data_IF_384073307684
#
_entry.id   IF_384073307684
#
_cell.length_a   1.000
_cell.length_b   1.000
_cell.length_c   1.000
_cell.angle_alpha   90.00
_cell.angle_beta   90.00
_cell.angle_gamma   90.00
#
_symmetry.space_group_name_H-M   'P 1'
#
loop_
_entity.id
_entity.type
_entity.pdbx_description
1 polymer ?
#
# COMPACT_ATOMS: atom_id res chain seq x y z
N UNK A 1 20.50 4.18 -3.96
CA UNK A 1 20.74 3.99 -5.62
C UNK A 1 19.17 3.77 -5.91
N UNK A 2 18.20 4.47 -6.49
CA UNK A 2 17.16 3.87 -7.37
C UNK A 2 17.43 3.50 -8.24
N UNK A 3 16.95 1.87 -8.73
CA UNK A 3 17.08 1.17 -9.62
C UNK A 3 15.74 1.18 -10.21
N UNK A 4 15.33 1.42 -11.15
CA UNK A 4 13.89 1.88 -12.49
C UNK A 4 13.86 0.88 -12.76
N UNK A 5 12.51 0.25 -12.57
CA UNK A 5 12.61 -1.83 -13.30
C UNK A 5 10.95 -1.07 -13.86
N UNK A 6 10.72 -1.28 -15.04
CA UNK A 6 9.35 -1.52 -16.33
C UNK A 6 8.72 -2.16 -15.90
N UNK A 7 7.71 -2.58 -14.90
CA UNK A 7 6.67 -4.21 -14.73
C UNK A 7 4.76 -3.44 -14.89
N UNK A 8 4.52 -4.37 -15.40
CA UNK A 8 3.20 -4.04 -15.94
C UNK A 8 2.30 -4.94 -15.28
N UNK A 9 1.85 -4.93 -14.04
CA UNK A 9 0.66 -5.74 -13.09
C UNK A 9 -0.21 -6.16 -13.75
N UNK A 10 -0.46 -5.47 -15.12
CA UNK A 10 -1.60 -6.13 -15.43
C UNK A 10 -1.46 -7.49 -16.43
N UNK A 11 -0.20 -7.17 -16.74
CA UNK A 11 0.51 -8.74 -17.62
C UNK A 11 0.91 -9.96 -16.41
N UNK A 12 -0.04 -10.80 -15.49
CA UNK A 12 0.43 -11.27 -14.19
C UNK A 12 1.75 -12.07 -14.32
N UNK A 13 1.85 -13.02 -15.81
CA UNK A 13 3.04 -13.87 -15.46
C UNK A 13 4.51 -12.94 -16.20
N UNK A 14 4.66 -12.01 -16.68
CA UNK A 14 5.49 -11.37 -16.98
C UNK A 14 5.53 -9.93 -15.89
N UNK A 15 4.87 -9.81 -14.97
CA UNK A 15 5.05 -8.88 -14.02
C UNK A 15 6.08 -9.84 -12.97
N UNK A 16 5.71 -10.90 -12.60
CA UNK A 16 5.85 -12.13 -11.61
C UNK A 16 7.21 -12.17 -12.00
N UNK A 17 7.85 -12.75 -13.19
CA UNK A 17 8.93 -12.61 -13.71
C UNK A 17 10.12 -11.54 -13.52
N UNK A 18 9.41 -10.28 -13.93
CA UNK A 18 10.53 -9.32 -13.77
C UNK A 18 10.83 -9.04 -12.56
N UNK A 19 9.40 -9.34 -11.36
CA UNK A 19 9.98 -9.48 -9.97
C UNK A 19 11.10 -9.98 -9.65
N UNK A 20 10.98 -11.34 -10.05
CA UNK A 20 11.74 -12.32 -9.75
C UNK A 20 13.33 -12.23 -9.85
N UNK A 21 13.69 -11.67 -11.59
CA UNK A 21 14.49 -11.17 -11.88
C UNK A 21 15.07 -10.37 -11.22
N UNK A 22 14.67 -9.40 -10.44
CA UNK A 22 15.30 -8.12 -9.77
C UNK A 22 15.47 -8.38 -8.45
N UNK A 23 14.28 -9.30 -8.06
CA UNK A 23 15.07 -10.52 -6.64
C UNK A 23 16.44 -11.22 -6.68
N UNK A 24 16.21 -11.96 -7.93
CA UNK A 24 17.54 -12.70 -8.20
C UNK A 24 19.31 -11.46 -8.14
N UNK A 25 18.74 -10.55 -8.57
CA UNK A 25 19.74 -9.73 -8.62
C UNK A 25 20.15 -9.02 -7.48
N UNK A 26 19.22 -8.30 -6.31
CA UNK A 26 19.68 -7.64 -5.40
C UNK A 26 19.22 -8.99 -4.01
N UNK A 27 19.00 -9.91 -4.44
CA UNK A 27 18.23 -10.86 -2.88
C UNK A 27 16.99 -9.91 -2.48
N UNK A 28 16.78 -11.04 -1.80
CA UNK A 28 15.21 -10.69 -1.34
C UNK A 28 14.93 -9.58 -0.60
N UNK A 29 13.50 -9.00 -1.19
CA UNK A 29 13.05 -7.86 -0.22
C UNK A 29 12.81 -7.62 0.88
N UNK A 30 13.16 -7.46 1.59
CA UNK A 30 12.92 -6.57 2.75
C UNK A 30 11.20 -5.88 3.10
N UNK A 31 11.98 -4.99 2.26
CA UNK A 31 10.22 -3.78 3.00
C UNK A 31 9.63 -3.45 1.26
N UNK A 32 8.61 -3.78 1.07
CA UNK A 32 8.09 -3.57 0.21
C UNK A 32 6.40 -2.25 0.48
N UNK A 33 6.31 -1.40 -0.48
CA UNK A 33 4.96 -0.33 -0.56
C UNK A 33 4.51 -0.41 -2.06
N UNK A 34 3.17 -0.94 -1.95
CA UNK A 34 2.14 -1.69 -2.41
C UNK A 34 0.77 -0.69 -2.56
N UNK A 35 1.15 0.31 -3.69
CA UNK A 35 -0.11 1.10 -4.43
C UNK A 35 -0.80 0.66 -5.25
N UNK A 36 -1.40 -0.54 -5.40
CA UNK A 36 -2.25 -1.31 -6.38
C UNK A 36 -3.63 -1.11 -6.85
N UNK A 37 -3.63 -0.71 -8.09
CA UNK A 37 -5.49 -0.90 -8.32
C UNK A 37 -6.42 -2.17 -7.72
N UNK A 38 -7.37 -1.72 -7.29
CA UNK A 38 -8.02 -3.10 -6.71
C UNK A 38 -8.37 -4.41 -7.84
N UNK A 39 -8.44 -4.07 -8.84
CA UNK A 39 -8.79 -5.25 -9.74
C UNK A 39 -7.21 -6.25 -10.17
N UNK A 40 -6.19 -5.45 -10.16
CA UNK A 40 -4.07 -6.11 -10.04
C UNK A 40 -4.15 -6.81 -8.85
N UNK A 41 -4.56 -6.10 -7.32
CA UNK A 41 -4.04 -6.79 -6.42
C UNK A 41 -3.62 -8.19 -5.84
N UNK A 42 -4.42 -9.21 -6.45
CA UNK A 42 -4.15 -10.73 -5.92
C UNK A 42 -3.25 -10.89 -6.63
N UNK A 43 -2.93 -10.90 -8.15
CA UNK A 43 -2.06 -11.06 -8.98
C UNK A 43 -0.51 -10.18 -8.70
N UNK A 44 -0.62 -9.24 -8.36
CA UNK A 44 0.55 -8.20 -8.23
C UNK A 44 1.13 -9.14 -6.50
N UNK A 45 0.07 -9.04 -5.59
CA UNK A 45 0.23 -9.15 -4.40
C UNK A 45 1.25 -10.50 -4.06
N UNK A 46 0.37 -11.64 -4.92
CA UNK A 46 1.47 -12.74 -4.93
C UNK A 46 2.58 -12.60 -5.44
N UNK A 47 2.65 -12.04 -6.82
CA UNK A 47 4.21 -12.04 -7.39
C UNK A 47 5.08 -11.03 -6.34
N UNK A 48 4.86 -10.19 -5.46
CA UNK A 48 5.63 -10.03 -4.46
C UNK A 48 5.92 -10.67 -3.58
N UNK A 49 4.75 -11.31 -3.07
CA UNK A 49 5.02 -11.96 -1.83
C UNK A 49 6.09 -13.48 -2.11
N UNK A 50 6.41 -13.95 -3.09
CA UNK A 50 6.92 -14.84 -3.83
C UNK A 50 8.63 -14.03 -3.81
N UNK A 51 9.18 -12.61 -3.91
CA UNK A 51 9.76 -12.30 -3.50
C UNK A 51 10.37 -11.95 -1.99
N UNK A 52 9.49 -11.74 -1.49
CA UNK A 52 10.15 -11.37 0.07
C UNK A 52 10.81 -12.22 0.78
N UNK A 53 11.87 -11.24 1.49
CA UNK A 53 12.60 -11.93 2.48
C UNK A 53 11.66 -12.47 3.79
N UNK A 54 12.32 -13.25 4.43
CA UNK A 54 11.44 -13.96 6.17
C UNK A 54 11.34 -12.17 6.38
N UNK A 55 10.63 -12.45 7.43
CA UNK A 55 10.05 -11.03 8.60
C UNK A 55 9.88 -9.25 7.11
N UNK A 56 9.91 -9.78 6.12
CA UNK A 56 9.75 -8.05 5.40
C UNK A 56 8.85 -7.64 5.52
N UNK A 57 8.93 -6.10 5.58
CA UNK A 57 8.03 -5.45 6.08
C UNK A 57 6.98 -4.88 4.83
N UNK A 58 5.93 -4.90 4.56
CA UNK A 58 4.95 -4.67 3.70
C UNK A 58 3.88 -3.49 4.12
N UNK A 59 3.97 -2.44 3.39
CA UNK A 59 2.66 -1.49 3.23
C UNK A 59 2.26 -1.49 2.10
N UNK A 60 0.75 -1.92 2.47
CA UNK A 60 -0.02 -1.41 1.63
C UNK A 60 -0.63 -0.08 1.38
N UNK A 61 -0.82 0.33 0.56
CA UNK A 61 -1.41 1.83 0.35
C UNK A 61 -3.26 1.87 0.04
N UNK A 62 -3.57 2.45 -0.07
CA UNK A 62 -5.37 2.03 -0.18
C UNK A 62 -5.98 3.23 0.37
N UNK A 63 -6.99 3.72 -0.79
CA UNK A 63 -7.74 4.91 -0.89
C UNK A 63 -8.92 4.91 0.33
N UNK A 64 -9.35 5.97 0.81
CA UNK A 64 -10.29 5.64 2.05
C UNK A 64 -11.76 5.25 2.03
N UNK A 65 -11.94 4.59 0.72
CA UNK A 65 -13.02 3.45 0.43
C UNK A 65 -12.73 2.48 1.35
N UNK A 66 -11.35 2.18 1.50
CA UNK A 66 -11.06 1.24 2.28
C UNK A 66 -11.76 0.82 3.87
N UNK A 67 -12.24 2.57 4.29
CA UNK A 67 -13.04 2.48 5.44
C UNK A 67 -14.00 3.31 5.49
N UNK A 68 -15.23 3.03 4.43
CA UNK A 68 -16.26 3.72 4.34
C UNK A 68 -17.36 3.00 5.36
N UNK A 69 -17.94 3.49 5.60
CA UNK A 69 -19.35 3.53 6.80
C UNK A 69 -19.66 1.52 6.76
N UNK A 70 -19.65 1.67 5.05
CA UNK A 70 -20.43 -0.15 4.68
C UNK A 70 -19.22 -0.91 4.37
N UNK A 71 -18.12 -0.62 4.46
CA UNK A 71 -17.20 -1.35 4.23
C UNK A 71 -16.74 -2.65 5.30
N UNK A 72 -16.11 -3.86 4.76
CA UNK A 72 -15.30 -4.45 6.13
C UNK A 72 -14.40 -4.02 6.65
N UNK A 73 -14.57 -4.11 7.84
CA UNK A 73 -12.55 -3.82 8.05
C UNK A 73 -11.80 -4.55 7.43
N UNK A 74 -10.38 -3.79 7.28
CA UNK A 74 -9.43 -3.95 6.82
C UNK A 74 -8.63 -5.16 7.24
N UNK A 75 -8.22 -6.12 6.18
CA UNK A 75 -7.58 -7.15 6.64
C UNK A 75 -6.48 -7.78 5.76
N UNK A 76 -5.28 -7.98 6.08
CA UNK A 76 -4.41 -8.99 5.42
C UNK A 76 -4.45 -9.72 4.25
N UNK A 77 -4.12 -9.19 3.16
CA UNK A 77 -4.66 -9.92 1.83
C UNK A 77 -3.60 -11.14 1.99
N UNK A 78 -4.29 -12.44 1.32
CA UNK A 78 -4.33 -13.80 1.57
C UNK A 78 -2.43 -13.59 1.41
N UNK A 79 -1.86 -13.26 0.08
CA UNK A 79 -0.40 -13.36 -0.38
C UNK A 79 0.52 -13.41 1.15
N UNK A 80 -0.09 -12.41 1.94
CA UNK A 80 0.93 -12.23 2.87
C UNK A 80 0.79 -13.11 3.87
N UNK A 81 1.64 -13.92 4.32
CA UNK A 81 1.26 -14.45 5.38
C UNK A 81 1.66 -14.24 6.94
N UNK A 82 1.84 -14.83 7.63
CA UNK A 82 2.24 -14.45 9.22
C UNK A 82 3.79 -14.09 9.73
N UNK A 83 4.55 -14.77 8.45
CA UNK A 83 6.13 -14.32 8.31
C UNK A 83 6.34 -12.66 8.32
N UNK A 84 4.58 -12.34 7.37
CA UNK A 84 5.38 -10.96 6.61
C UNK A 84 4.66 -10.07 7.76
N UNK A 85 5.34 -8.51 7.64
CA UNK A 85 4.92 -7.55 8.87
C UNK A 85 4.22 -7.11 7.96
N UNK A 86 2.98 -7.24 7.97
CA UNK A 86 1.91 -6.23 7.29
C UNK A 86 1.00 -5.44 7.84
N UNK A 87 1.12 -3.80 7.07
CA UNK A 87 0.69 -2.86 7.26
C UNK A 87 -0.05 -2.23 6.54
N UNK A 88 -1.55 -1.30 6.76
CA UNK A 88 -2.19 -0.54 5.70
C UNK A 88 -2.35 0.95 6.34
N UNK A 89 -2.41 1.99 4.88
CA UNK A 89 -2.07 2.78 4.98
C UNK A 89 -2.99 3.35 4.51
N UNK A 90 -4.23 3.74 4.99
CA UNK A 90 -5.67 4.92 4.10
C UNK A 90 -5.10 6.41 3.49
N UNK A 91 -5.59 6.21 2.66
CA UNK A 91 -5.39 7.90 2.12
C UNK A 91 -6.36 8.27 2.49
N UNK A 92 -6.42 9.48 3.28
CA UNK A 92 -7.74 10.51 3.65
C UNK A 92 -8.05 11.63 2.86
N UNK A 93 -8.40 12.68 3.44
CA UNK A 93 -8.18 14.07 2.77
C UNK A 93 -7.69 15.26 3.69
N UNK A 94 -8.06 16.21 3.88
CA UNK A 94 -7.77 17.18 4.28
C UNK A 94 -8.96 18.26 4.20
N UNK A 95 -8.66 19.36 5.60
CA UNK A 95 -9.29 20.74 5.03
C UNK A 95 -10.51 20.19 5.98
N UNK A 96 -11.29 21.72 6.21
CA UNK A 96 -12.62 21.36 6.87
C UNK A 96 -13.84 22.12 6.42
N UNK A 97 -14.71 21.08 6.29
CA UNK A 97 -16.42 21.80 5.91
C UNK A 97 -16.31 21.62 4.54
N UNK A 98 -16.29 22.94 3.78
CA UNK A 98 -16.37 23.05 2.25
C UNK A 98 -15.24 22.98 1.85
N UNK A 99 -14.12 23.46 2.71
CA UNK A 99 -12.69 23.32 2.47
C UNK A 99 -11.99 22.12 2.14
N UNK A 100 -12.73 20.63 1.80
CA UNK A 100 -11.93 19.48 2.19
C UNK A 100 -11.18 19.42 0.44
N UNK A 101 -9.97 18.71 0.63
CA UNK A 101 -9.47 18.43 -0.83
C UNK A 101 -8.70 17.10 -0.36
N UNK A 102 -8.52 16.16 -1.64
CA UNK A 102 -7.93 14.96 -1.34
C UNK A 102 -6.26 15.22 -1.32
N UNK A 103 -5.59 14.73 -0.32
CA UNK A 103 -4.27 14.76 0.07
C UNK A 103 -3.46 14.88 -1.67
N UNK A 104 -2.47 15.71 -1.22
CA UNK A 104 -1.40 16.29 -2.60
C UNK A 104 -0.62 15.04 -2.25
N UNK A 105 0.61 15.08 -3.88
CA UNK A 105 1.76 13.54 -3.75
C UNK A 105 2.84 13.70 -2.72
N UNK A 106 3.08 15.24 -1.77
CA UNK A 106 3.48 15.66 -0.73
C UNK A 106 3.50 14.88 0.59
N UNK A 107 1.89 15.30 0.56
CA UNK A 107 1.72 14.69 1.83
C UNK A 107 1.35 13.27 2.00
N UNK A 108 1.06 12.66 0.78
CA UNK A 108 1.03 11.16 0.75
C UNK A 108 2.32 10.08 1.08
N UNK A 109 3.35 10.99 0.07
CA UNK A 109 4.81 10.41 0.26
C UNK A 109 5.25 10.59 1.32
N UNK A 110 5.14 12.18 2.46
CA UNK A 110 5.51 12.29 3.70
C UNK A 110 4.24 11.00 4.62
N UNK A 111 3.41 10.68 4.42
CA UNK A 111 2.38 9.92 5.25
C UNK A 111 2.98 8.30 5.15
N UNK A 112 3.31 7.89 3.87
CA UNK A 112 3.88 6.74 3.78
C UNK A 112 5.79 6.35 4.29
N UNK A 113 6.35 7.49 4.18
CA UNK A 113 7.63 7.60 4.59
C UNK A 113 7.60 7.32 6.19
N UNK A 114 6.53 8.16 6.76
CA UNK A 114 6.24 8.23 8.50
C UNK A 114 6.11 6.41 8.66
N UNK A 115 4.92 6.09 7.88
CA UNK A 115 4.48 5.00 8.46
C UNK A 115 5.85 3.77 8.06
N UNK A 116 6.95 3.93 6.72
CA UNK A 116 7.82 3.13 6.84
C UNK A 116 8.54 3.03 7.98
N UNK A 117 8.90 4.38 8.57
CA UNK A 117 10.18 4.89 9.60
C UNK A 117 9.36 4.48 11.30
N UNK A 118 7.98 4.29 11.20
CA UNK A 118 7.39 3.80 12.33
C UNK A 118 7.82 2.35 13.23
N UNK A 119 8.32 2.22 14.24
CA UNK A 119 8.62 0.91 14.67
C UNK A 119 7.20 -0.01 14.95
N UNK A 120 7.25 -0.79 15.03
CA UNK A 120 6.37 -1.82 14.53
C UNK A 120 5.19 -1.38 16.00
N UNK A 121 4.03 -0.85 14.91
CA UNK A 121 3.19 0.34 15.23
C UNK A 121 1.86 -0.67 14.95
N UNK A 122 0.63 0.30 14.85
CA UNK A 122 -0.89 0.04 14.29
C UNK A 122 -0.43 -0.65 13.23
N UNK A 123 -1.08 -1.64 12.84
CA UNK A 123 -1.57 -2.35 11.41
C UNK A 123 -2.25 -1.64 10.45
N UNK A 124 -3.00 -0.65 10.97
CA UNK A 124 -3.71 0.67 10.17
C UNK A 124 -3.43 2.04 10.64
N UNK A 125 -2.45 2.67 9.99
CA UNK A 125 -2.36 4.09 9.81
C UNK A 125 -3.74 4.62 8.76
N UNK A 126 -4.14 6.40 9.09
CA UNK A 126 -4.83 7.03 8.36
C UNK A 126 -3.56 8.24 7.80
N UNK A 127 -3.68 8.46 6.71
CA UNK A 127 -2.99 9.71 6.55
C UNK A 127 -3.92 10.94 5.81
N UNK A 128 -4.19 11.89 7.00
CA UNK A 128 -5.15 12.89 6.61
C UNK A 128 -6.06 12.50 7.49
N UNK A 129 -7.67 12.45 7.17
CA UNK A 129 -8.59 12.22 8.42
C UNK A 129 -9.72 11.39 7.15
N UNK A 130 -10.50 10.38 6.90
CA UNK A 130 -11.73 9.48 6.78
C UNK A 130 -13.03 10.23 7.69
N UNK A 131 -12.91 10.59 8.35
CA UNK A 131 -14.39 11.34 9.01
C UNK A 131 -14.01 12.73 9.42
N UNK A 132 -15.66 13.32 9.31
CA UNK A 132 -16.50 12.92 9.16
C UNK A 132 -16.74 12.13 7.31
N UNK A 133 -17.25 11.07 7.26
CA UNK A 133 -17.16 10.71 6.08
C UNK A 133 -18.05 11.52 5.20
N UNK A 134 -19.38 12.16 5.33
CA UNK A 134 -19.59 13.44 4.36
C UNK A 134 -18.85 14.31 4.34
N UNK A 135 -17.69 14.47 5.03
CA UNK A 135 -17.05 15.77 4.50
C UNK A 135 -16.01 15.45 3.61
N UNK A 136 -16.24 14.11 2.68
CA UNK A 136 -15.39 13.84 1.78
C UNK A 136 -15.54 14.46 0.50
N UNK A 137 -14.13 14.96 -0.05
CA UNK A 137 -13.87 15.36 -1.33
C UNK A 137 -14.99 14.88 -2.69
N UNK A 138 -15.50 15.66 -3.00
CA UNK A 138 -16.32 14.80 -4.19
C UNK A 138 -15.16 14.41 -5.34
N UNK A 139 -15.58 13.49 -6.61
CA UNK A 139 -14.37 13.57 -6.87
C UNK A 139 -14.29 14.31 -8.11
#
# INVERSE_FOLDING_TARGET
MLIPVGADYTEPERFARTLRRAAARTGPFRQAVLWVHAEGRPHAYAAVADTLAQDASVIEVVGSGALAPTAPPPRPPEAFDRRTRHRTVVLGFTGDGPHTRWLDHGEIGTGVLAALRAPEGDRLRVVGRVRPWEDRPSA
#
